data_IF_551234762509
#
_entry.id   IF_551234762509
#
_cell.length_a   1.000
_cell.length_b   1.000
_cell.length_c   1.000
_cell.angle_alpha   90.00
_cell.angle_beta   90.00
_cell.angle_gamma   90.00
#
_symmetry.space_group_name_H-M   'P 1'
#
loop_
_entity.id
_entity.type
_entity.pdbx_description
1 polymer ?
#
# COMPACT_ATOMS: atom_id res chain seq x y z
N UNK A 1 10.02 18.22 7.66
CA UNK A 1 8.86 16.87 7.53
C UNK A 1 8.39 17.51 5.57
N UNK A 2 8.64 16.32 4.21
CA UNK A 2 8.06 16.76 3.61
C UNK A 2 6.62 15.96 3.42
N UNK A 3 5.67 17.18 2.98
CA UNK A 3 3.93 16.59 2.90
C UNK A 3 3.92 15.52 1.81
N UNK A 4 2.56 14.90 2.91
CA UNK A 4 2.00 13.35 2.21
C UNK A 4 1.95 13.60 0.80
N UNK A 5 2.17 12.39 -0.17
CA UNK A 5 2.19 12.70 -1.24
C UNK A 5 0.61 12.93 -1.25
N UNK A 6 -0.09 13.48 -2.66
CA UNK A 6 -1.14 13.15 -3.44
C UNK A 6 -1.77 11.78 -3.63
N UNK A 7 -2.86 11.66 -3.67
CA UNK A 7 -3.80 10.34 -4.00
C UNK A 7 -2.97 9.95 -5.27
N UNK A 8 -2.99 10.90 -6.03
CA UNK A 8 -2.33 10.30 -7.55
C UNK A 8 -0.86 10.50 -7.44
N UNK A 9 -0.11 10.86 -6.98
CA UNK A 9 1.21 10.41 -6.83
C UNK A 9 1.63 9.67 -5.95
N UNK A 10 1.02 9.30 -4.96
CA UNK A 10 0.61 7.65 -4.18
C UNK A 10 0.40 6.78 -5.06
N UNK A 11 -0.69 6.71 -6.27
CA UNK A 11 -0.98 5.52 -6.95
C UNK A 11 -0.19 5.61 -8.26
N UNK A 12 0.66 6.34 -8.53
CA UNK A 12 1.38 6.47 -9.76
C UNK A 12 3.20 5.82 -8.84
N UNK A 13 3.25 5.73 -7.65
CA UNK A 13 4.93 5.02 -7.18
C UNK A 13 4.49 3.57 -6.99
N UNK A 14 3.00 3.30 -6.32
CA UNK A 14 3.04 2.21 -5.42
C UNK A 14 1.74 1.03 -6.53
N UNK A 15 1.49 1.83 -7.11
CA UNK A 15 0.19 0.63 -8.10
C UNK A 15 0.76 -0.19 -9.35
N UNK A 16 0.70 -1.38 -9.76
CA UNK A 16 1.01 -2.20 -10.90
C UNK A 16 0.49 -1.39 -11.78
N UNK A 17 0.98 -2.26 -13.29
CA UNK A 17 0.31 -1.88 -14.63
C UNK A 17 -0.86 -2.38 -14.87
N UNK A 18 -1.65 -3.20 -14.16
CA UNK A 18 -2.96 -3.54 -14.16
C UNK A 18 -3.79 -2.76 -12.80
N UNK A 19 -3.79 -1.78 -12.73
CA UNK A 19 -4.40 -0.95 -11.61
C UNK A 19 -6.19 -0.22 -12.30
N UNK A 20 -6.92 -0.44 -11.90
CA UNK A 20 -8.18 -0.12 -11.86
C UNK A 20 -8.83 0.94 -11.06
N UNK A 21 -8.62 2.45 -11.84
CA UNK A 21 -9.09 2.85 -10.80
C UNK A 21 -10.53 3.65 -11.53
N UNK A 22 -11.33 3.52 -10.78
CA UNK A 22 -12.91 3.72 -11.94
C UNK A 22 -14.02 4.37 -10.51
N UNK A 23 -14.57 5.38 -10.99
CA UNK A 23 -15.78 5.79 -9.75
C UNK A 23 -16.45 4.95 -10.45
N UNK A 24 -17.71 4.41 -9.85
CA UNK A 24 -19.09 4.03 -9.87
C UNK A 24 -19.68 4.60 -8.80
N UNK A 25 -21.75 4.50 -9.59
CA UNK A 25 -22.59 5.30 -8.90
C UNK A 25 -22.81 4.62 -7.48
N UNK A 26 -23.60 4.97 -6.80
CA UNK A 26 -23.97 5.13 -5.04
C UNK A 26 -25.00 3.71 -5.68
N UNK A 27 -25.08 2.33 -5.97
CA UNK A 27 -26.03 1.61 -6.40
C UNK A 27 -25.73 0.56 -5.73
N UNK A 28 -26.50 -0.86 -4.95
CA UNK A 28 -26.16 -2.44 -4.89
C UNK A 28 -25.58 -2.77 -6.47
N UNK A 29 -25.82 -2.74 -7.72
CA UNK A 29 -25.48 -3.37 -8.38
C UNK A 29 -24.06 -2.77 -8.84
N UNK A 30 -23.75 -1.46 -9.02
CA UNK A 30 -21.79 -1.26 -8.57
C UNK A 30 -21.28 -1.51 -7.27
N UNK A 31 -21.65 -1.45 -6.01
CA UNK A 31 -21.15 -2.19 -5.11
C UNK A 31 -20.50 -4.17 -5.21
N UNK A 32 -21.92 -4.69 -5.94
CA UNK A 32 -21.87 -5.76 -6.16
C UNK A 32 -20.48 -5.70 -7.30
N UNK A 33 -20.61 -5.42 -8.73
CA UNK A 33 -19.59 -5.52 -9.19
C UNK A 33 -18.48 -5.23 -8.82
N UNK A 34 -18.19 -4.13 -7.31
CA UNK A 34 -16.65 -3.50 -7.10
C UNK A 34 -16.26 -4.71 -6.52
N UNK A 35 -17.36 -5.35 -5.21
CA UNK A 35 -16.92 -6.08 -4.77
C UNK A 35 -16.32 -7.99 -5.36
N UNK A 36 -17.42 -7.65 -6.97
CA UNK A 36 -16.84 -9.20 -7.44
C UNK A 36 -15.49 -8.71 -8.23
N UNK A 37 -14.85 -7.30 -8.50
CA UNK A 37 -13.54 -7.39 -9.53
C UNK A 37 -12.83 -7.36 -8.00
N UNK A 38 -13.23 -6.98 -6.92
CA UNK A 38 -12.08 -7.22 -5.78
C UNK A 38 -11.70 -8.83 -5.42
N UNK A 39 -12.86 -9.28 -5.40
CA UNK A 39 -12.21 -11.06 -4.83
C UNK A 39 -11.66 -11.47 -6.14
N UNK A 40 -12.17 -11.70 -7.47
CA UNK A 40 -11.56 -11.75 -8.77
C UNK A 40 -10.06 -11.28 -8.35
N UNK A 41 -9.93 -10.37 -8.38
CA UNK A 41 -8.29 -9.74 -7.86
C UNK A 41 -7.55 -10.18 -7.44
N UNK A 42 -8.44 -10.51 -5.86
CA UNK A 42 -7.32 -11.72 -4.70
C UNK A 42 -6.88 -12.95 -4.92
N UNK A 43 -8.13 -13.97 -5.82
CA UNK A 43 -7.69 -14.94 -6.58
C UNK A 43 -6.72 -14.96 -7.69
N UNK A 44 -6.85 -13.87 -8.24
CA UNK A 44 -5.32 -13.76 -9.23
C UNK A 44 -4.11 -13.88 -8.49
N UNK A 45 -4.52 -12.85 -7.67
CA UNK A 45 -2.59 -13.27 -6.36
C UNK A 45 -2.70 -14.13 -6.49
N UNK A 46 -3.63 -14.67 -5.67
CA UNK A 46 -2.87 -16.16 -4.43
C UNK A 46 -2.57 -17.03 -5.79
N UNK A 47 -3.44 -16.98 -6.53
CA UNK A 47 -2.97 -18.04 -7.61
C UNK A 47 -1.84 -17.82 -8.06
N UNK A 48 -1.12 -17.20 -8.66
CA UNK A 48 -0.06 -16.50 -9.03
C UNK A 48 0.92 -16.98 -8.07
N UNK A 49 1.10 -15.95 -6.86
CA UNK A 49 1.48 -16.46 -5.64
C UNK A 49 2.20 -18.33 -5.45
N UNK A 50 1.21 -18.84 -5.22
CA UNK A 50 0.97 -20.50 -5.40
C UNK A 50 1.76 -20.85 -6.61
N UNK A 51 1.57 -20.60 -7.67
CA UNK A 51 2.52 -20.86 -8.84
C UNK A 51 3.89 -20.58 -8.43
N UNK A 52 4.40 -18.99 -8.55
CA UNK A 52 5.39 -18.64 -8.08
C UNK A 52 6.27 -19.75 -6.98
N UNK A 53 5.69 -20.38 -6.41
CA UNK A 53 6.28 -21.17 -5.25
C UNK A 53 6.54 -22.53 -5.82
N UNK A 54 5.24 -22.97 -6.55
CA UNK A 54 5.38 -24.84 -7.23
C UNK A 54 6.70 -24.31 -7.96
N UNK A 55 7.22 -23.43 -8.97
CA UNK A 55 8.09 -22.97 -9.77
C UNK A 55 9.62 -22.42 -9.43
N UNK A 56 9.45 -22.69 -7.78
CA UNK A 56 10.61 -22.33 -7.07
C UNK A 56 11.22 -20.54 -7.18
N UNK A 57 10.27 -19.83 -7.53
CA UNK A 57 10.75 -18.63 -8.52
C UNK A 57 10.83 -17.38 -6.93
N UNK A 58 11.12 -17.83 -5.82
CA UNK A 58 11.10 -17.00 -4.74
C UNK A 58 12.23 -16.13 -4.88
N UNK A 59 12.09 -15.44 -4.68
CA UNK A 59 13.04 -14.17 -4.44
C UNK A 59 14.56 -14.13 -3.98
N UNK A 60 15.17 -14.51 -5.09
CA UNK A 60 16.94 -15.42 -4.28
C UNK A 60 17.08 -14.14 -3.66
N UNK A 61 18.16 -14.43 -2.39
CA UNK A 61 18.73 -13.97 -1.50
C UNK A 61 19.61 -13.05 -2.52
N UNK A 62 19.85 -11.82 -1.70
CA UNK A 62 20.80 -10.49 -2.74
C UNK A 62 19.93 -9.36 -2.96
N UNK A 63 20.42 -8.59 -3.94
CA UNK A 63 20.29 -7.36 -4.27
C UNK A 63 18.18 -7.34 -4.91
N UNK A 64 17.82 -8.55 -4.99
CA UNK A 64 16.41 -8.39 -5.11
C UNK A 64 15.87 -8.13 -4.44
N UNK A 65 16.41 -8.74 -2.62
CA UNK A 65 15.59 -8.57 -1.43
C UNK A 65 15.63 -7.23 -0.93
N UNK A 66 17.05 -6.78 -1.63
CA UNK A 66 17.83 -5.35 -0.45
C UNK A 66 16.39 -4.50 -1.67
N UNK A 67 16.72 -4.12 -2.92
CA UNK A 67 15.44 -3.54 -3.80
C UNK A 67 13.54 -3.70 -2.98
N UNK A 68 13.62 -4.67 -2.86
CA UNK A 68 12.00 -4.78 -2.28
C UNK A 68 12.05 -4.60 -1.28
N UNK A 69 12.86 -4.75 -0.08
CA UNK A 69 13.17 -4.08 1.11
C UNK A 69 12.60 -2.76 1.01
N UNK A 70 13.75 -1.69 0.29
CA UNK A 70 13.93 -0.58 0.37
C UNK A 70 12.52 0.04 -0.50
N UNK A 71 11.80 -0.43 -1.35
CA UNK A 71 10.33 -0.08 -1.86
C UNK A 71 9.53 -0.64 -0.55
N UNK A 72 9.48 -1.37 -0.40
CA UNK A 72 8.30 -1.55 0.73
C UNK A 72 8.30 -0.93 1.63
N UNK A 73 9.60 -0.39 2.87
CA UNK A 73 9.84 0.52 3.91
C UNK A 73 9.41 1.90 3.09
N UNK A 74 9.79 2.44 1.73
CA UNK A 74 9.18 3.83 1.52
C UNK A 74 7.45 3.38 1.35
N UNK A 75 7.24 2.77 0.43
CA UNK A 75 5.87 2.99 0.67
C UNK A 75 4.49 3.12 2.09
N UNK A 76 5.38 2.09 2.62
CA UNK A 76 4.97 2.22 4.23
C UNK A 76 5.11 3.51 5.09
N UNK A 77 6.07 4.00 4.72
CA UNK A 77 6.23 5.66 5.05
C UNK A 77 5.31 6.69 4.33
N UNK A 78 5.27 6.56 2.88
CA UNK A 78 4.61 6.84 2.37
C UNK A 78 2.81 6.71 2.90
N UNK A 79 2.45 5.89 2.99
CA UNK A 79 0.87 5.38 3.57
C UNK A 79 0.59 6.05 5.03
N UNK A 80 1.88 5.88 5.97
CA UNK A 80 1.63 6.51 7.19
C UNK A 80 1.16 7.87 6.86
N UNK A 81 2.26 8.65 6.18
CA UNK A 81 1.96 10.12 6.41
C UNK A 81 0.98 10.59 5.50
N UNK A 82 0.29 9.70 4.49
CA UNK A 82 -1.06 9.94 4.16
C UNK A 82 -2.43 9.26 5.03
N UNK A 83 -2.30 8.50 5.96
CA UNK A 83 -3.13 7.97 7.25
C UNK A 83 -3.30 9.29 8.14
N UNK A 84 -1.81 9.56 8.70
CA UNK A 84 -1.43 10.77 9.61
C UNK A 84 -2.53 11.93 8.86
N UNK A 85 -2.32 12.57 7.90
CA UNK A 85 -2.95 13.41 7.74
C UNK A 85 -4.58 13.64 7.37
N UNK A 86 -5.37 11.89 7.32
CA UNK A 86 -7.00 12.35 7.14
C UNK A 86 -7.03 11.89 8.05
N UNK A 87 -6.55 10.83 9.02
CA UNK A 87 -7.12 10.52 10.67
C UNK A 87 -6.72 11.69 11.69
N UNK A 88 -5.72 12.54 11.81
CA UNK A 88 -5.84 13.82 12.28
C UNK A 88 -6.91 14.26 12.58
N UNK A 89 -7.79 15.21 11.15
CA UNK A 89 -8.77 16.09 11.49
C UNK A 89 -9.92 15.10 11.91
N UNK A 90 -9.78 13.74 12.73
CA UNK A 90 -11.22 12.97 12.32
C UNK A 90 -11.34 12.76 14.33
N UNK A 91 -10.28 12.18 14.53
CA UNK A 91 -9.65 11.72 15.73
C UNK A 91 -8.70 12.74 16.81
N UNK A 92 -8.12 13.04 16.41
CA UNK A 92 -6.94 14.12 17.08
C UNK A 92 -5.69 13.56 16.82
N UNK A 93 -4.70 14.12 17.30
CA UNK A 93 -3.50 14.00 17.09
C UNK A 93 -2.69 12.55 17.49
N UNK A 94 -2.96 12.37 18.60
CA UNK A 94 -2.42 11.00 19.22
C UNK A 94 -2.91 9.80 18.60
N UNK A 95 -4.41 9.54 18.59
CA UNK A 95 -5.48 8.77 17.99
C UNK A 95 -4.96 8.59 17.01
N UNK A 96 -4.98 9.50 15.88
CA UNK A 96 -4.33 8.99 14.54
C UNK A 96 -3.06 8.94 13.88
N UNK A 97 -2.35 8.79 15.32
CA UNK A 97 -1.09 8.74 15.11
C UNK A 97 -0.57 7.28 15.43
N UNK A 98 -1.54 6.50 16.52
CA UNK A 98 -1.72 5.12 16.71
C UNK A 98 -1.96 4.34 15.95
N UNK A 99 -3.26 5.31 15.09
CA UNK A 99 -4.39 4.35 13.72
C UNK A 99 -3.06 4.59 12.91
N UNK A 100 -2.60 5.44 12.31
CA UNK A 100 -1.52 5.48 11.69
C UNK A 100 -0.53 4.28 11.06
N UNK A 101 0.04 4.23 12.44
CA UNK A 101 1.39 3.74 12.84
C UNK A 101 0.84 1.92 13.01
N UNK A 102 -0.18 1.59 13.37
CA UNK A 102 -0.96 0.43 13.08
C UNK A 102 -1.31 -0.27 11.62
N UNK A 103 -1.81 0.60 10.62
CA UNK A 103 -2.36 0.50 9.36
C UNK A 103 -1.62 0.31 8.54
N UNK A 104 -0.43 1.40 8.42
CA UNK A 104 0.80 1.17 7.72
C UNK A 104 1.75 -0.28 7.57
N UNK A 105 1.96 -0.18 8.64
CA UNK A 105 2.75 -1.48 9.32
C UNK A 105 3.59 -1.15 9.92
N UNK A 106 4.86 -1.72 9.92
CA UNK A 106 6.47 -1.49 10.32
C UNK A 106 6.79 0.01 9.96
N UNK A 107 7.19 0.53 10.31
CA UNK A 107 8.13 1.71 10.05
C UNK A 107 9.22 1.61 10.08
N UNK A 108 10.09 1.63 9.27
CA UNK A 108 11.74 1.07 9.08
C UNK A 108 12.32 2.31 10.04
N UNK A 109 13.05 1.76 11.54
CA UNK A 109 13.50 2.49 12.53
C UNK A 109 14.48 3.46 11.66
N UNK A 110 15.03 3.41 10.75
CA UNK A 110 15.78 4.57 9.87
C UNK A 110 15.58 5.68 9.31
N UNK A 111 13.94 5.73 9.43
CA UNK A 111 13.22 6.85 9.03
C UNK A 111 13.75 8.17 10.32
N UNK A 112 14.72 8.20 10.72
CA UNK A 112 14.91 9.29 12.02
C UNK A 112 15.50 10.37 11.20
N UNK A 113 15.07 11.08 10.06
CA UNK A 113 15.45 12.08 9.39
C UNK A 113 16.60 11.92 8.35
N UNK A 114 16.03 11.98 7.25
CA UNK A 114 16.73 11.53 6.07
C UNK A 114 17.72 12.62 5.80
N UNK A 115 19.28 12.32 6.20
CA UNK A 115 20.33 13.03 5.43
C UNK A 115 21.25 12.28 4.31
N UNK A 116 20.55 12.59 3.53
CA UNK A 116 21.48 11.96 2.23
C UNK A 116 21.15 13.11 1.07
#
# INVERSE_FOLDING_TARGET
PNPPLSVDQTATVSAGPLLIDIRLPLTDDAAAAASGACAAAVDRWLSWMTGAGEMKRELAAGAKQTSTYARDTKVRANHFGFLLGKYTPLYGADEAHALATADAGPLDEGYVGGGS
#
